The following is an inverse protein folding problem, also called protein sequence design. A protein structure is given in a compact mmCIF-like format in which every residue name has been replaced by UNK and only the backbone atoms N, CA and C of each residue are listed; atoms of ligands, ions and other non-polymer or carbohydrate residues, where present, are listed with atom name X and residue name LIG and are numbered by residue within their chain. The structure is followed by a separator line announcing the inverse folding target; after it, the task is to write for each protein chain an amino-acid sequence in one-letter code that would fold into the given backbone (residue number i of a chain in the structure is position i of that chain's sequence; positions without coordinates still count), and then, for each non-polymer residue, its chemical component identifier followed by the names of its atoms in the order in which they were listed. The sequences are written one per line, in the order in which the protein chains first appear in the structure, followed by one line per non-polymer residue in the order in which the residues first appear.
data_IF_170313127681
#
_entry.id   IF_170313127681
#
_cell.length_a   1.000
_cell.length_b   1.000
_cell.length_c   1.000
_cell.angle_alpha   90.00
_cell.angle_beta   90.00
_cell.angle_gamma   90.00
#
_symmetry.space_group_name_H-M   'P 1'
#
loop_
_entity.id
_entity.type
_entity.pdbx_description
1 polymer ?
#
# COMPACT_ATOMS: atom_id res chain seq x y z
N UNK A 1 -0.17 -12.06 6.51
CA UNK A 1 1.25 -11.89 5.69
C UNK A 1 1.86 -10.50 5.98
N UNK A 2 2.95 -10.64 6.05
CA UNK A 2 3.70 -9.76 6.19
C UNK A 2 3.61 -8.19 5.20
N UNK A 3 3.30 -6.82 5.47
CA UNK A 3 3.49 -5.64 5.22
C UNK A 3 3.90 -5.40 4.66
N UNK A 4 5.42 -5.73 5.44
CA UNK A 4 6.96 -5.21 4.88
C UNK A 4 7.12 -6.19 3.01
N UNK A 5 6.39 -7.24 2.80
CA UNK A 5 7.15 -7.74 1.47
C UNK A 5 6.22 -7.03 0.33
N UNK A 6 5.32 -6.65 0.32
CA UNK A 6 5.18 -5.70 -0.87
C UNK A 6 5.58 -4.41 -1.28
N UNK A 7 6.47 -4.17 0.47
CA UNK A 7 6.72 -2.41 0.24
C UNK A 7 8.59 -2.68 -0.64
N UNK A 8 9.03 -4.06 -0.09
CA UNK A 8 10.10 -4.24 -0.95
C UNK A 8 10.36 -4.33 -1.98
N UNK A 9 9.00 -4.95 -2.92
CA UNK A 9 9.32 -4.83 -4.63
C UNK A 9 9.02 -3.85 -5.34
N UNK A 10 8.63 -2.97 -4.53
CA UNK A 10 8.19 -1.55 -4.78
C UNK A 10 9.66 -0.80 -4.94
N UNK A 11 10.57 -0.68 -4.22
CA UNK A 11 12.13 -0.48 -4.40
C UNK A 11 12.96 -1.30 -4.52
N UNK A 12 13.31 -2.17 -5.32
CA UNK A 12 13.78 -2.92 -6.36
C UNK A 12 15.42 -3.60 -4.98
N UNK A 13 14.82 -4.27 -3.72
CA UNK A 13 15.58 -4.76 -2.71
C UNK A 13 16.33 -3.81 -2.12
N UNK A 14 16.30 -2.29 -2.61
CA UNK A 14 16.97 -1.28 -1.84
C UNK A 14 16.17 -0.89 -0.61
N UNK A 15 16.66 -0.62 0.96
CA UNK A 15 16.27 -0.54 1.61
C UNK A 15 15.66 1.23 2.03
N UNK A 16 14.10 1.31 2.18
CA UNK A 16 13.53 2.57 2.27
C UNK A 16 12.96 2.21 3.61
N UNK A 17 13.56 3.53 4.47
CA UNK A 17 13.12 3.33 5.88
C UNK A 17 11.31 3.75 5.88
N UNK A 18 10.75 3.15 6.45
CA UNK A 18 9.36 3.44 6.50
C UNK A 18 8.73 3.39 8.12
N UNK A 19 7.65 3.90 8.53
CA UNK A 19 6.98 3.95 9.76
C UNK A 19 5.52 4.02 9.37
N UNK A 20 4.77 3.08 10.76
CA UNK A 20 3.33 2.98 10.51
C UNK A 20 3.07 3.67 11.50
N UNK A 21 2.40 4.55 11.62
CA UNK A 21 0.80 5.81 12.06
C UNK A 21 -0.31 5.03 12.26
N UNK A 22 0.05 4.24 13.58
CA UNK A 22 -1.42 3.83 13.88
C UNK A 22 -2.26 4.39 14.45
N UNK A 23 -2.02 5.87 14.96
CA UNK A 23 -3.56 6.64 14.88
C UNK A 23 -4.05 7.26 13.61
N UNK A 24 -3.48 7.21 12.64
CA UNK A 24 -3.96 7.46 11.03
C UNK A 24 -4.16 6.25 10.23
N UNK A 25 -3.59 5.10 10.58
CA UNK A 25 -3.46 3.93 9.73
C UNK A 25 -2.66 4.08 8.66
N UNK A 26 -1.60 4.62 8.27
CA UNK A 26 -0.93 5.10 7.02
C UNK A 26 0.79 4.88 7.26
N UNK A 27 0.97 4.92 6.10
CA UNK A 27 2.64 4.35 5.71
C UNK A 27 3.13 6.02 5.72
N UNK A 28 4.61 6.54 6.63
CA UNK A 28 5.24 6.99 5.92
C UNK A 28 6.74 6.72 5.51
N UNK A 29 7.29 7.01 4.47
CA UNK A 29 8.67 6.75 3.87
C UNK A 29 9.68 7.84 3.79
N UNK A 30 10.29 7.43 3.91
CA UNK A 30 11.80 8.30 3.57
C UNK A 30 12.04 9.04 2.50
N UNK A 31 11.87 10.13 2.83
CA UNK A 31 12.39 11.04 1.16
C UNK A 31 13.55 10.93 0.63
N UNK A 32 14.41 10.81 1.58
CA UNK A 32 16.06 11.05 0.82
C UNK A 32 16.48 9.56 0.31
N UNK A 33 15.55 8.19 1.32
CA UNK A 33 15.58 7.30 0.60
C UNK A 33 15.29 7.01 -1.06
N UNK A 34 13.92 7.17 -0.62
CA UNK A 34 13.17 7.03 -1.99
C UNK A 34 14.19 7.87 -3.25
N UNK A 35 14.56 9.01 -2.85
CA UNK A 35 15.51 10.03 -3.71
C UNK A 35 16.59 9.21 -4.04
N UNK A 36 17.46 8.66 -2.91
CA UNK A 36 18.39 7.71 -3.07
C UNK A 36 18.41 6.67 -4.18
N UNK A 37 17.24 6.00 -3.96
CA UNK A 37 17.00 4.68 -5.11
C UNK A 37 16.42 4.87 -6.46
N UNK A 38 15.74 5.84 -6.62
CA UNK A 38 15.22 6.65 -8.11
C UNK A 38 16.50 7.88 -8.68
N UNK A 39 17.12 8.06 -8.32
CA UNK A 39 18.08 9.10 -9.00
C UNK A 39 19.78 8.74 -8.99
N UNK A 40 19.45 7.57 -8.19
CA UNK A 40 21.71 7.58 -7.87
C UNK A 40 22.32 8.45 -7.35
N UNK A 41 21.78 9.60 -6.95
CA UNK A 41 22.34 10.47 -6.83
C UNK A 41 23.54 10.05 -5.76
N UNK A 42 24.70 10.75 -5.83
CA UNK A 42 26.00 10.45 -4.95
C UNK A 42 25.48 10.97 -3.60
N UNK A 43 24.03 11.97 -3.72
CA UNK A 43 24.70 13.06 -2.86
C UNK A 43 22.51 13.26 -2.62
N UNK A 44 21.71 12.21 -2.38
CA UNK A 44 20.24 12.01 -2.20
C UNK A 44 19.95 12.96 -1.37
N UNK A 45 20.48 13.69 0.00
CA UNK A 45 20.02 14.53 0.56
C UNK A 45 20.32 16.14 -0.31
N UNK A 46 21.41 16.49 -0.52
CA UNK A 46 21.63 17.60 -1.23
C UNK A 46 20.31 18.07 -2.64
N UNK A 47 20.19 16.49 -3.83
CA UNK A 47 18.94 16.34 -4.20
C UNK A 47 17.65 16.38 -3.87
N UNK A 48 17.41 15.74 -3.16
CA UNK A 48 16.32 16.52 -2.42
C UNK A 48 16.01 17.77 -1.73
N UNK A 49 16.60 18.14 -1.18
CA UNK A 49 16.90 20.03 -0.72
C UNK A 49 16.37 20.57 -2.19
N UNK A 50 17.27 20.46 -3.16
CA UNK A 50 16.93 21.32 -4.25
C UNK A 50 15.79 20.85 -4.92
N UNK A 51 15.86 19.95 -5.13
CA UNK A 51 14.18 19.25 -5.31
C UNK A 51 13.00 20.42 -4.51
N UNK A 52 13.09 20.25 -3.21
CA UNK A 52 11.89 20.67 -2.45
C UNK A 52 12.03 22.18 -2.82
N UNK A 53 13.02 22.95 -3.14
CA UNK A 53 13.12 24.29 -3.47
C UNK A 53 12.49 24.73 -4.48
N UNK A 54 12.30 24.04 -5.85
CA UNK A 54 12.05 23.88 -7.25
C UNK A 54 10.60 23.74 -6.52
N UNK A 55 10.13 22.61 -6.12
CA UNK A 55 8.54 22.94 -5.89
C UNK A 55 7.89 23.56 -4.97
N UNK A 56 8.66 24.11 -4.81
CA UNK A 56 7.87 25.51 -3.68
C UNK A 56 8.14 26.74 -4.53
N UNK A 57 8.80 26.68 -4.93
CA UNK A 57 8.97 27.86 -6.45
C UNK A 57 7.72 27.64 -7.42
N UNK A 58 7.13 26.26 -7.35
CA UNK A 58 6.34 26.08 -8.58
C UNK A 58 5.07 25.90 -7.51
N UNK A 59 4.81 26.41 -6.46
CA UNK A 59 4.12 26.63 -5.88
C UNK A 59 2.87 25.02 -5.18
N UNK A 60 4.17 24.32 -5.36
CA UNK A 60 3.30 22.80 -5.05
C UNK A 60 3.27 22.50 -3.11
N UNK A 61 2.45 21.63 -3.20
CA UNK A 61 2.47 22.10 -1.73
C UNK A 61 2.77 20.66 -1.25
N UNK A 62 3.54 19.80 -1.98
CA UNK A 62 4.44 18.69 -1.58
C UNK A 62 5.44 18.65 -0.55
N UNK A 63 5.99 20.16 -1.20
CA UNK A 63 7.35 20.32 -0.18
C UNK A 63 6.95 20.93 0.85
N UNK A 64 5.72 21.49 1.34
CA UNK A 64 5.15 22.00 2.69
C UNK A 64 4.41 21.05 3.41
N UNK A 65 3.88 19.89 3.02
CA UNK A 65 3.27 19.10 3.87
C UNK A 65 4.16 17.71 3.54
N UNK A 66 5.27 17.47 3.97
CA UNK A 66 6.67 17.03 4.43
C UNK A 66 6.53 16.88 5.74
N UNK A 67 6.39 15.72 6.32
CA UNK A 67 6.14 15.42 8.06
C UNK A 67 7.81 15.29 8.05
N UNK A 68 8.45 15.61 8.99
CA UNK A 68 9.16 15.61 10.45
C UNK A 68 9.17 14.11 11.00
N UNK A 69 9.50 13.26 10.49
CA UNK A 69 9.14 11.91 11.65
C UNK A 69 11.13 11.37 11.92
N UNK A 70 11.37 11.25 13.18
CA UNK A 70 12.10 10.17 13.40
C UNK A 70 12.27 9.22 13.05
N UNK A 71 13.69 9.13 12.21
CA UNK A 71 13.87 7.88 11.82
C UNK A 71 15.36 7.08 12.18
N UNK A 72 15.22 5.65 12.31
CA UNK A 72 16.65 5.33 12.85
C UNK A 72 17.52 5.21 11.53
N UNK A 73 18.82 5.54 12.26
CA UNK A 73 20.05 6.23 11.07
C UNK A 73 21.27 4.64 11.46
N UNK A 74 21.93 5.17 10.00
CA UNK A 74 23.25 3.31 10.22
C UNK A 74 23.94 3.54 11.38
N UNK A 75 23.65 4.78 12.34
CA UNK A 75 24.97 4.51 13.57
C UNK A 75 24.13 4.58 14.76
N UNK A 76 22.59 3.88 14.40
CA UNK A 76 22.02 3.18 15.22
C UNK A 76 20.80 4.76 15.78
N UNK A 77 21.34 6.22 15.81
CA UNK A 77 20.42 7.03 16.30
C UNK A 77 19.30 6.96 15.57
N UNK A 78 18.28 7.79 16.26
CA UNK A 78 16.88 8.37 15.59
C UNK A 78 17.42 10.09 15.22
N UNK A 79 17.25 10.34 14.16
CA UNK A 79 17.19 11.83 13.52
C UNK A 79 15.59 11.79 12.56
N UNK A 80 15.91 13.28 13.13
CA UNK A 80 14.44 14.09 11.95
C UNK A 80 14.69 13.42 10.86
N UNK A 81 13.54 13.30 10.06
CA UNK A 81 13.97 12.71 8.90
C UNK A 81 12.94 13.48 8.04
N UNK A 82 12.95 13.91 6.99
CA UNK A 82 11.56 14.70 5.82
C UNK A 82 11.00 13.15 5.54
N UNK A 83 9.57 12.38 5.70
CA UNK A 83 8.61 11.81 5.27
C UNK A 83 7.27 11.86 4.76
N UNK A 84 6.70 11.53 3.83
CA UNK A 84 5.47 11.66 3.32
C UNK A 84 5.18 10.39 3.00
N UNK A 85 3.44 10.58 2.96
CA UNK A 85 2.37 9.31 2.90
C UNK A 85 2.68 9.14 1.46
N UNK A 86 1.58 7.61 1.00
CA UNK A 86 2.14 6.84 -0.03
C UNK A 86 1.70 7.44 -1.06
N UNK A 87 0.87 8.70 -0.94
CA UNK A 87 0.19 9.56 -1.72
C UNK A 87 1.06 10.69 -2.13
N UNK A 88 1.41 11.34 -1.71
CA UNK A 88 2.23 12.37 -1.09
C UNK A 88 3.80 11.92 -1.86
N UNK A 89 4.42 10.53 -1.53
CA UNK A 89 5.55 9.91 -2.33
C UNK A 89 5.11 9.79 -4.03
N UNK A 90 3.93 9.47 -4.43
CA UNK A 90 3.61 8.92 -5.57
C UNK A 90 3.61 10.13 -6.55
N UNK A 91 3.05 11.57 -5.69
CA UNK A 91 3.18 12.71 -6.63
C UNK A 91 4.28 13.56 -6.67
N UNK A 92 5.28 12.79 -5.67
CA UNK A 92 6.87 13.49 -5.31
C UNK A 92 7.65 12.60 -6.65
N UNK A 93 7.11 11.56 -6.36
CA UNK A 93 8.05 10.27 -7.61
C UNK A 93 7.93 10.75 -9.66
N UNK A 94 6.32 11.47 -9.52
CA UNK A 94 6.48 12.18 -10.54
C UNK A 94 7.16 13.43 -11.18
N UNK A 95 7.44 13.84 -9.84
CA UNK A 95 8.22 15.22 -10.16
C UNK A 95 9.87 14.90 -10.30
N UNK A 96 10.53 13.55 -10.16
CA UNK A 96 11.48 13.59 -10.11
C UNK A 96 12.16 13.36 -11.98
N UNK A 97 12.98 14.24 -12.13
CA UNK A 97 13.48 13.79 -13.44
C UNK A 97 14.96 12.84 -13.38
N UNK A 98 13.91 11.58 -13.35
CA UNK A 98 15.30 10.43 -13.64
C UNK A 98 14.71 9.31 -14.25
N UNK A 99 15.86 8.80 -15.33
CA UNK A 99 15.25 7.81 -16.25
C UNK A 99 15.26 6.33 -15.32
N UNK A 100 15.65 6.64 -13.82
CA UNK A 100 15.34 5.64 -13.30
C UNK A 100 13.83 5.76 -12.73
N UNK A 101 13.35 6.33 -12.26
CA UNK A 101 12.25 6.93 -11.92
C UNK A 101 11.13 6.63 -12.41
N UNK A 102 11.28 6.10 -14.51
CA UNK A 102 10.52 5.95 -15.64
C UNK A 102 10.08 4.72 -15.36
N UNK A 103 10.01 3.70 -14.87
CA UNK A 103 9.47 2.55 -14.98
C UNK A 103 8.73 2.33 -13.78
N UNK A 104 8.80 3.21 -12.53
CA UNK A 104 7.52 3.25 -11.56
C UNK A 104 6.35 4.23 -11.89
N UNK A 105 7.21 5.40 -12.80
CA UNK A 105 5.74 5.98 -13.49
C UNK A 105 4.87 5.17 -13.99
N UNK A 106 5.58 4.55 -15.03
CA UNK A 106 4.86 3.45 -16.02
C UNK A 106 4.10 2.62 -15.33
N UNK A 107 4.55 1.79 -14.36
CA UNK A 107 3.85 1.19 -13.27
C UNK A 107 2.38 1.89 -12.66
N UNK A 108 3.03 3.09 -11.86
CA UNK A 108 1.68 3.94 -11.54
C UNK A 108 0.53 4.23 -12.82
N UNK A 109 1.00 4.63 -13.61
CA UNK A 109 -0.04 4.43 -14.79
C UNK A 109 -0.80 3.28 -15.24
N UNK A 110 -0.15 2.24 -15.68
CA UNK A 110 -0.58 1.44 -15.49
C UNK A 110 -1.92 0.32 -14.35
N UNK A 111 -1.04 0.94 -13.21
CA UNK A 111 -2.59 0.81 -12.22
C UNK A 111 -3.68 1.11 -12.25
N UNK A 112 -3.13 2.95 -12.83
CA UNK A 112 -4.46 3.81 -13.24
C UNK A 112 -5.27 3.31 -13.66
N UNK A 113 -4.63 3.09 -14.95
CA UNK A 113 -5.33 2.93 -15.88
C UNK A 113 -6.17 1.15 -15.59
N UNK A 114 -5.94 0.26 -15.21
CA UNK A 114 -5.99 -0.97 -15.03
C UNK A 114 -7.62 -0.54 -13.60
N UNK A 115 -7.15 0.20 -12.94
CA UNK A 115 -8.59 0.86 -11.72
C UNK A 115 -9.86 1.21 -12.63
N UNK A 116 -9.53 2.27 -13.84
CA UNK A 116 -10.42 2.75 -14.33
C UNK A 116 -11.16 1.92 -15.40
N UNK A 117 -10.29 0.76 -16.10
CA UNK A 117 -11.15 -0.04 -16.70
C UNK A 117 -11.48 -1.25 -15.90
N UNK A 118 -11.81 -1.52 -14.33
CA UNK A 118 -11.76 -2.47 -13.72
C UNK A 118 -13.41 -1.40 -12.77
N UNK A 119 -13.18 -0.16 -13.30
CA UNK A 119 -14.67 0.72 -12.67
C UNK A 119 -15.45 0.32 -13.66
N UNK A 120 -15.29 0.55 -14.89
CA UNK A 120 -15.95 0.33 -16.53
C UNK A 120 -16.52 -0.82 -16.45
N UNK A 121 -15.33 -2.62 -16.06
CA UNK A 121 -15.95 -3.93 -16.42
C UNK A 121 -15.55 -4.70 -14.85
N UNK A 122 -16.37 -4.26 -13.62
CA UNK A 122 -16.53 -4.58 -12.35
C UNK A 122 -16.11 -6.32 -12.31
N UNK A 123 -16.08 -6.69 -13.14
CA UNK A 123 -16.01 -8.52 -13.46
C UNK A 123 -14.13 -8.31 -13.74
N UNK A 124 -13.56 -7.15 -14.11
CA UNK A 124 -11.69 -7.64 -14.48
C UNK A 124 -11.29 -7.15 -12.83
N UNK A 125 -12.12 -6.82 -11.84
CA UNK A 125 -11.74 -6.96 -10.30
C UNK A 125 -11.96 -8.37 -9.43
N UNK A 126 -13.26 -8.82 -10.24
CA UNK A 126 -12.90 -10.57 -9.56
C UNK A 126 -11.73 -11.27 -10.11
N UNK A 127 -11.93 -11.29 -11.32
CA UNK A 127 -10.70 -11.72 -12.16
C UNK A 127 -9.30 -11.75 -11.38
N UNK A 128 -8.65 -10.31 -11.30
CA UNK A 128 -7.60 -9.71 -10.67
C UNK A 128 -7.38 -10.68 -9.60
N UNK A 129 -8.46 -10.75 -8.57
CA UNK A 129 -8.58 -11.18 -7.03
C UNK A 129 -8.30 -12.87 -7.32
N UNK A 130 -9.31 -13.41 -8.15
CA UNK A 130 -8.76 -14.89 -8.20
C UNK A 130 -7.04 -14.87 -8.57
N UNK A 131 -6.85 -14.24 -9.80
CA UNK A 131 -5.76 -14.38 -9.98
C UNK A 131 -4.32 -14.11 -8.81
N UNK A 132 -4.54 -13.09 -8.22
CA UNK A 132 -4.04 -12.87 -6.68
C UNK A 132 -3.72 -13.95 -5.92
N UNK A 133 -5.08 -14.17 -5.52
CA UNK A 133 -4.99 -15.82 -4.90
C UNK A 133 -4.12 -16.96 -5.40
N UNK A 134 -4.16 -17.02 -6.71
CA UNK A 134 -3.43 -18.07 -7.15
C UNK A 134 -2.09 -18.65 -7.30
N UNK A 135 -1.76 -16.96 -7.44
CA UNK A 135 -0.35 -16.25 -7.35
C UNK A 135 0.20 -16.34 -5.83
N UNK A 136 -0.62 -16.65 -4.57
CA UNK A 136 -0.12 -16.68 -3.31
C UNK A 136 -0.55 -18.39 -2.83
N UNK A 137 -0.70 -19.07 -3.96
CA UNK A 137 -0.72 -20.64 -3.91
C UNK A 137 -2.13 -20.77 -3.16
N UNK A 138 -3.00 -20.32 -2.86
CA UNK A 138 -4.21 -20.85 -2.51
C UNK A 138 -4.63 -21.47 -3.24
N UNK A 139 -5.65 -22.98 -2.65
CA UNK A 139 -6.29 -23.91 -3.64
C UNK A 139 -7.16 -23.50 -4.04
N UNK A 140 -7.55 -24.47 -5.13
CA UNK A 140 -9.12 -23.51 -5.53
C UNK A 140 -9.87 -23.89 -5.07
N UNK A 141 -10.22 -25.12 -4.25
CA UNK A 141 -11.18 -24.95 -3.36
C UNK A 141 -11.56 -24.22 -1.94
N UNK A 142 -9.92 -23.46 -1.70
CA UNK A 142 -10.58 -22.44 -0.88
C UNK A 142 -10.01 -20.90 -1.22
N UNK A 143 -10.22 -20.85 -2.41
CA UNK A 143 -10.37 -20.12 -3.46
C UNK A 143 -12.19 -19.37 -3.27
N UNK A 144 -12.23 -20.62 -3.55
CA UNK A 144 -14.33 -20.93 -4.17
C UNK A 144 -15.35 -21.04 -2.82
N UNK A 145 -14.37 -21.29 -1.69
CA UNK A 145 -14.80 -21.23 -0.17
C UNK A 145 -14.87 -19.92 0.36
N UNK A 146 -13.61 -19.19 -0.04
CA UNK A 146 -13.53 -17.43 0.58
C UNK A 146 -14.70 -16.80 -0.16
N UNK A 147 -14.80 -16.89 -1.63
CA UNK A 147 -16.03 -16.24 -2.42
C UNK A 147 -17.02 -16.41 -2.18
N UNK A 148 -17.80 -17.42 -1.79
CA UNK A 148 -18.94 -17.95 -0.99
C UNK A 148 -19.42 -17.58 0.16
N UNK A 149 -17.87 -17.24 1.17
CA UNK A 149 -17.82 -16.68 2.83
C UNK A 149 -18.45 -14.99 2.25
N UNK A 150 -17.64 -14.72 1.09
CA UNK A 150 -17.96 -13.55 0.69
C UNK A 150 -19.66 -12.67 0.34
N UNK A 151 -19.67 -13.54 0.17
CA UNK A 151 -21.41 -13.76 -0.54
C UNK A 151 -22.49 -13.66 0.49
N UNK A 152 -22.07 -14.56 1.09
CA UNK A 152 -23.34 -14.70 2.28
C UNK A 152 -23.12 -13.98 3.16
N UNK A 153 -21.89 -13.00 3.51
CA UNK A 153 -21.39 -11.85 4.52
C UNK A 153 -22.65 -11.00 3.61
N UNK A 154 -22.47 -10.26 2.44
CA UNK A 154 -23.19 -9.47 1.84
C UNK A 154 -24.68 -9.42 2.26
N UNK A 155 -25.00 -11.03 2.11
CA UNK A 155 -26.52 -11.19 2.16
C UNK A 155 -26.63 -10.88 3.04
N UNK A 156 -26.39 -11.22 4.03
CA UNK A 156 -26.35 -11.22 5.71
C UNK A 156 -26.52 -9.79 6.31
N UNK A 157 -25.60 -8.71 5.57
CA UNK A 157 -25.58 -7.43 5.63
C UNK A 157 -26.68 -6.71 5.49
N UNK A 158 -26.71 -6.91 3.92
CA UNK A 158 -28.17 -6.46 3.06
C UNK A 158 -29.23 -6.85 3.70
N UNK A 159 -29.73 -7.80 4.18
CA UNK A 159 -31.00 -8.51 5.56
C UNK A 159 -31.02 -7.49 6.95
N UNK A 160 -29.60 -7.66 7.24
CA UNK A 160 -30.00 -6.64 8.33
C UNK A 160 -29.98 -5.18 8.03
N UNK A 161 -29.52 -4.52 7.30
CA UNK A 161 -29.76 -3.33 6.55
C UNK A 161 -31.41 -2.93 6.05
N UNK A 162 -31.97 -4.13 6.06
CA UNK A 162 -33.16 -3.84 5.23
C UNK A 162 -34.23 -3.90 6.64
N UNK A 163 -33.96 -4.95 7.31
CA UNK A 163 -34.15 -4.84 9.28
C UNK A 163 -34.01 -3.70 10.06
N UNK A 164 -33.09 -2.72 9.60
CA UNK A 164 -33.22 -1.38 9.94
C UNK A 164 -31.90 -1.26 11.44
N UNK A 165 -31.34 -2.36 11.25
CA UNK A 165 -30.36 -2.81 12.27
C UNK A 165 -29.05 -1.41 11.86
N UNK A 166 -28.53 -0.76 12.82
CA UNK A 166 -27.62 -0.08 12.08
C UNK A 166 -26.17 -0.76 12.44
N UNK A 167 -25.14 -0.63 11.01
CA UNK A 167 -23.93 -1.06 11.13
C UNK A 167 -23.45 -0.83 12.34
N UNK A 168 -22.77 -2.28 12.47
CA UNK A 168 -21.90 -2.92 13.97
C UNK A 168 -20.75 -1.77 13.44
N UNK A 169 -20.66 -0.84 14.50
CA UNK A 169 -19.33 0.21 13.84
C UNK A 169 -18.20 -0.24 13.92
N UNK A 170 -17.28 -0.31 12.89
CA UNK A 170 -16.40 -0.84 12.91
C UNK A 170 -15.46 -2.07 12.21
N UNK A 171 -15.93 -3.28 13.52
CA UNK A 171 -15.60 -4.61 13.60
C UNK A 171 -15.70 -5.06 12.40
N UNK A 172 -16.26 -5.45 11.53
CA UNK A 172 -17.18 -6.01 10.30
C UNK A 172 -15.68 -5.53 9.09
N UNK A 173 -15.74 -4.61 8.85
CA UNK A 173 -14.23 -3.88 8.11
C UNK A 173 -12.91 -4.44 8.53
N UNK A 174 -13.18 -4.53 9.75
CA UNK A 174 -11.69 -5.26 10.17
C UNK A 174 -11.93 -6.77 10.27
N UNK A 175 -12.91 -7.53 9.93
CA UNK A 175 -13.02 -8.93 9.69
C UNK A 175 -12.73 -9.24 8.81
N UNK A 176 -12.76 -7.71 7.48
CA UNK A 176 -12.72 -8.43 6.49
C UNK A 176 -11.19 -8.23 5.93
N UNK A 177 -10.40 -7.69 7.02
CA UNK A 177 -9.18 -7.10 6.59
C UNK A 177 -8.27 -8.15 7.06
N UNK A 178 -8.95 -9.00 8.07
CA UNK A 178 -7.45 -10.13 8.31
C UNK A 178 -7.63 -10.73 7.56
N UNK A 179 -6.15 -10.94 7.48
CA UNK A 179 -5.89 -12.30 7.02
C UNK A 179 -6.45 -14.09 7.42
N UNK A 180 -7.25 -14.34 6.38
CA UNK A 180 -7.70 -15.86 7.31
C UNK A 180 -6.29 -16.36 6.70
N UNK A 181 -5.33 -17.25 7.74
CA UNK A 181 -4.40 -17.89 7.94
C UNK A 181 -5.04 -19.08 7.30
N UNK A 182 -4.71 -19.51 6.33
CA UNK A 182 -5.08 -20.94 5.84
C UNK A 182 -4.49 -21.90 6.66
N UNK A 183 -3.66 -21.94 7.11
CA UNK A 183 -2.78 -22.95 8.17
C UNK A 183 -3.41 -23.33 8.88
N UNK A 184 -4.31 -22.14 9.87
CA UNK A 184 -4.92 -22.52 11.12
C UNK A 184 -6.39 -22.96 10.77
N UNK A 185 -7.35 -23.39 9.67
CA UNK A 185 -7.86 -23.78 9.25
C UNK A 185 -8.17 -25.31 9.24
N UNK A 186 -7.00 -25.66 9.41
CA UNK A 186 -6.88 -27.53 8.60
C UNK A 186 -6.76 -27.74 11.03
N UNK A 187 -6.41 -27.09 11.32
CA UNK A 187 -6.75 -27.46 12.69
C UNK A 187 -7.86 -27.87 13.46
N UNK A 188 -9.53 -27.55 12.98
CA UNK A 188 -10.69 -27.76 13.08
C UNK A 188 -10.97 -29.10 12.57
N UNK A 189 -10.63 -30.09 11.35
CA UNK A 189 -10.68 -31.37 10.90
C UNK A 189 -10.02 -31.96 11.30
N UNK A 190 -9.37 -31.96 12.33
CA UNK A 190 -8.66 -33.69 13.13
C UNK A 190 -8.78 -33.60 14.24
N UNK A 191 -9.60 -33.54 14.54
CA UNK A 191 -10.57 -33.69 15.42
C UNK A 191 -11.93 -34.47 15.77
N UNK A 192 -12.18 -35.40 14.84
CA UNK A 192 -13.06 -36.32 15.26
C UNK A 192 -12.69 -37.63 15.05
#
# INVERSE_FOLDING_TARGET
MDKQHTQVKLFEEKQVRTLWDKENEEWYFSVVDVVAVLTESSNPRKYWSVLKTRLKTEGSQLATNCSQLKMPAADGKMYKTDCMTTEQLFRLIQSIPSPKAEPFKLWMAQVAKDSIDEIQYPELTVNRALQEYKALEYSDNWINQRLKSIEIRKDLTDEWKKHGLKEYNGDMLELQKLPVDPKKTDILHQKE
#
